data_IF_099562786090
#
_entry.id   IF_099562786090
#
_cell.length_a   1.000
_cell.length_b   1.000
_cell.length_c   1.000
_cell.angle_alpha   90.00
_cell.angle_beta   90.00
_cell.angle_gamma   90.00
#
_symmetry.space_group_name_H-M   'P 1'
#
loop_
_entity.id
_entity.type
_entity.pdbx_description
1 polymer ?
#
# COMPACT_ATOMS: atom_id res chain seq x y z
N UNK A 1 4.37 -33.31 -14.67
CA UNK A 1 3.52 -31.72 -15.59
C UNK A 1 3.97 -30.60 -14.07
N UNK A 2 3.81 -29.54 -15.11
CA UNK A 2 4.03 -28.36 -14.32
C UNK A 2 2.64 -28.37 -13.26
N UNK A 3 2.73 -28.54 -12.18
CA UNK A 3 1.32 -28.26 -11.51
C UNK A 3 0.60 -26.86 -11.45
N UNK A 4 -0.06 -26.03 -11.74
CA UNK A 4 -0.55 -24.78 -11.89
C UNK A 4 -1.29 -24.38 -10.24
N UNK A 5 -1.19 -23.23 -10.32
CA UNK A 5 -1.20 -22.76 -9.33
C UNK A 5 -2.36 -22.03 -8.98
N UNK A 6 -3.71 -22.11 -8.41
CA UNK A 6 -4.71 -21.22 -8.35
C UNK A 6 -4.67 -19.40 -8.21
N UNK A 7 -4.85 -18.87 -8.54
CA UNK A 7 -5.18 -17.56 -7.98
C UNK A 7 -6.71 -16.73 -8.13
N UNK A 8 -6.78 -15.47 -7.78
CA UNK A 8 -7.80 -14.61 -7.63
C UNK A 8 -7.26 -13.63 -8.34
N UNK A 9 -7.61 -13.07 -9.35
CA UNK A 9 -7.69 -11.33 -9.36
C UNK A 9 -9.10 -10.39 -8.64
N UNK A 10 -7.68 -9.25 -8.16
CA UNK A 10 -8.93 -8.49 -7.18
C UNK A 10 -8.43 -7.23 -7.34
N UNK A 11 -9.28 -6.37 -6.45
CA UNK A 11 -8.94 -5.31 -6.03
C UNK A 11 -8.98 -4.82 -4.94
N UNK A 12 -8.22 -4.06 -4.76
CA UNK A 12 -8.02 -3.14 -3.47
C UNK A 12 -7.46 -1.05 -3.25
N UNK A 13 -8.76 -1.36 -4.14
CA UNK A 13 -8.90 0.49 -3.95
C UNK A 13 -8.17 1.15 -5.19
N UNK A 14 -8.34 0.12 -6.21
CA UNK A 14 -7.85 0.59 -7.25
C UNK A 14 -6.60 0.15 -7.56
N UNK A 15 -5.90 -0.61 -6.95
CA UNK A 15 -4.43 -0.88 -6.86
C UNK A 15 -4.95 -2.82 -7.00
N UNK A 16 -4.37 -3.16 -8.46
CA UNK A 16 -4.96 -4.31 -9.01
C UNK A 16 -4.01 -5.35 -8.88
N UNK A 17 -4.58 -6.65 -8.14
CA UNK A 17 -4.29 -7.57 -7.19
C UNK A 17 -4.03 -8.82 -7.26
N UNK A 18 -3.07 -9.62 -7.95
CA UNK A 18 -3.49 -11.10 -8.00
C UNK A 18 -2.97 -12.29 -7.00
N UNK A 19 -4.23 -12.70 -5.97
CA UNK A 19 -3.90 -13.43 -5.16
C UNK A 19 -3.15 -14.69 -5.35
N UNK A 20 -2.54 -15.20 -5.36
CA UNK A 20 -1.96 -16.85 -6.09
C UNK A 20 -1.82 -17.80 -4.83
N UNK A 21 -2.77 -18.66 -4.37
CA UNK A 21 -2.71 -20.26 -3.60
C UNK A 21 -1.33 -20.84 -3.73
N UNK A 22 -0.50 -20.40 -3.05
CA UNK A 22 0.89 -21.24 -3.32
C UNK A 22 1.10 -22.21 -1.97
N UNK A 23 0.25 -22.52 -0.67
CA UNK A 23 0.02 -23.36 0.21
C UNK A 23 0.39 -25.29 -0.58
N UNK A 24 1.26 -25.28 0.71
CA UNK A 24 1.87 -27.00 0.02
C UNK A 24 2.56 -27.05 -1.04
N UNK A 25 2.76 -26.35 -1.82
CA UNK A 25 3.98 -26.31 -2.75
C UNK A 25 5.51 -25.42 -1.89
N UNK A 26 6.25 -26.04 -3.12
CA UNK A 26 7.80 -25.95 -2.59
C UNK A 26 7.89 -25.14 -3.39
N UNK A 27 7.55 -24.81 -4.89
CA UNK A 27 7.62 -23.53 -5.49
C UNK A 27 7.46 -22.51 -5.45
N UNK A 28 8.01 -21.33 -6.42
CA UNK A 28 7.40 -20.09 -5.99
C UNK A 28 7.00 -19.52 -7.48
N UNK A 29 6.23 -18.36 -6.75
CA UNK A 29 6.30 -17.70 -8.08
C UNK A 29 7.44 -16.62 -8.99
N UNK A 30 8.01 -17.32 -9.83
CA UNK A 30 9.03 -16.39 -10.93
C UNK A 30 9.04 -15.06 -11.25
N UNK A 31 10.16 -14.18 -10.93
CA UNK A 31 10.09 -13.21 -12.06
C UNK A 31 9.48 -13.39 -12.97
N UNK A 32 9.99 -13.95 -13.68
CA UNK A 32 9.22 -14.02 -15.23
C UNK A 32 7.68 -14.45 -15.61
N UNK A 33 7.74 -15.38 -14.45
CA UNK A 33 5.77 -15.97 -14.19
C UNK A 33 5.11 -14.20 -14.21
N UNK A 34 6.04 -13.74 -13.27
CA UNK A 34 5.02 -12.42 -13.04
C UNK A 34 4.83 -10.99 -13.88
N UNK A 35 6.35 -11.06 -14.85
CA UNK A 35 5.97 -10.72 -16.06
C UNK A 35 5.24 -11.25 -17.18
N UNK A 36 5.29 -12.34 -17.26
CA UNK A 36 4.25 -13.02 -18.34
C UNK A 36 2.59 -12.67 -17.93
N UNK A 37 2.27 -13.03 -16.39
CA UNK A 37 1.25 -12.79 -16.41
C UNK A 37 0.67 -11.23 -16.53
N UNK A 38 1.97 -9.55 -15.93
CA UNK A 38 1.80 -8.82 -16.16
C UNK A 38 1.13 -8.44 -17.50
N UNK A 39 1.82 -8.69 -18.39
CA UNK A 39 1.87 -8.54 -20.17
C UNK A 39 0.68 -8.98 -20.75
N UNK A 40 -0.21 -9.59 -20.47
CA UNK A 40 -1.83 -9.92 -20.96
C UNK A 40 -3.28 -8.56 -20.02
N UNK A 41 -3.43 -8.42 -20.51
CA UNK A 41 -4.33 -6.90 -20.03
C UNK A 41 -5.04 -7.65 -19.01
N UNK A 42 -5.54 -8.94 -19.49
CA UNK A 42 -6.93 -9.58 -18.22
C UNK A 42 -6.26 -10.20 -16.93
N UNK A 43 -4.76 -10.05 -16.68
CA UNK A 43 -3.99 -10.60 -15.58
C UNK A 43 -3.51 -8.91 -15.45
N UNK A 44 -3.22 -8.14 -16.05
CA UNK A 44 -2.12 -7.21 -15.56
C UNK A 44 -2.58 -6.57 -14.03
N UNK A 45 -1.48 -6.63 -13.23
CA UNK A 45 -1.18 -6.41 -11.93
C UNK A 45 -0.21 -5.50 -11.70
N UNK A 46 -0.74 -4.62 -10.56
CA UNK A 46 0.71 -3.97 -9.44
C UNK A 46 1.48 -4.82 -8.52
N UNK A 47 0.64 -5.68 -7.97
CA UNK A 47 1.32 -7.07 -7.10
C UNK A 47 0.91 -8.39 -7.24
N UNK A 48 1.39 -9.23 -7.09
CA UNK A 48 1.40 -10.66 -6.67
C UNK A 48 1.31 -10.56 -5.29
N UNK A 49 0.00 -11.03 -4.45
CA UNK A 49 0.35 -11.69 -3.10
C UNK A 49 0.21 -13.20 -3.20
N UNK A 50 1.58 -13.95 -2.78
CA UNK A 50 1.65 -15.14 -3.00
C UNK A 50 1.79 -16.03 -1.30
N UNK A 51 0.71 -16.69 -1.20
CA UNK A 51 0.12 -17.14 -0.25
C UNK A 51 1.06 -18.35 0.14
N UNK A 52 1.86 -18.84 0.91
CA UNK A 52 2.53 -19.84 1.31
C UNK A 52 1.84 -20.88 2.81
N UNK A 53 2.47 -21.99 3.13
CA UNK A 53 2.39 -22.29 4.60
C UNK A 53 3.17 -21.41 5.41
N UNK A 54 3.02 -21.54 6.43
CA UNK A 54 2.86 -20.54 7.50
C UNK A 54 4.83 -21.50 8.07
N UNK A 55 5.49 -20.63 8.31
CA UNK A 55 7.12 -20.34 8.46
C UNK A 55 7.26 -20.70 10.20
N UNK A 56 6.62 -19.08 10.98
CA UNK A 56 6.62 -19.10 12.30
C UNK A 56 5.02 -20.05 12.69
N UNK A 57 5.72 -20.64 14.24
CA UNK A 57 4.34 -20.60 14.82
C UNK A 57 3.57 -19.78 14.98
N UNK A 58 2.60 -20.10 15.20
CA UNK A 58 1.18 -18.85 15.63
C UNK A 58 0.62 -17.76 14.82
N UNK A 59 1.60 -18.43 13.08
CA UNK A 59 1.18 -17.32 12.20
C UNK A 59 0.16 -18.20 11.58
N UNK A 60 -0.74 -17.84 10.47
CA UNK A 60 -1.84 -18.46 9.43
C UNK A 60 -1.11 -19.03 8.12
N UNK A 61 -0.16 -17.43 7.58
CA UNK A 61 0.33 -17.84 6.37
C UNK A 61 1.63 -17.26 6.26
N UNK A 62 2.76 -17.38 5.50
CA UNK A 62 3.54 -16.68 4.98
C UNK A 62 3.34 -16.04 3.84
N UNK A 63 3.50 -14.54 3.64
CA UNK A 63 3.15 -14.09 2.24
C UNK A 63 4.18 -13.28 1.81
N UNK A 64 4.29 -13.83 0.53
CA UNK A 64 5.58 -13.55 -0.64
C UNK A 64 4.82 -12.34 -1.69
N UNK A 65 5.37 -11.36 -2.07
CA UNK A 65 5.20 -10.17 -2.51
C UNK A 65 5.69 -9.65 -3.60
N UNK A 66 5.53 -9.71 -5.06
CA UNK A 66 5.97 -9.39 -6.07
C UNK A 66 5.60 -8.35 -6.86
N UNK A 67 5.96 -7.38 -7.46
CA UNK A 67 5.77 -6.21 -7.99
C UNK A 67 5.56 -6.78 -9.49
N UNK A 68 4.76 -6.14 -10.31
CA UNK A 68 4.64 -6.27 -11.85
C UNK A 68 5.93 -6.36 -12.89
N UNK A 69 7.08 -6.26 -12.01
CA UNK A 69 8.54 -6.36 -12.62
C UNK A 69 8.91 -7.89 -12.73
N UNK A 70 8.24 -8.63 -11.30
CA UNK A 70 8.73 -9.43 -11.10
C UNK A 70 9.87 -9.49 -9.75
N UNK A 71 10.49 -8.26 -9.50
CA UNK A 71 11.02 -7.36 -8.23
C UNK A 71 9.79 -8.20 -6.79
N UNK A 72 11.00 -8.25 -5.83
CA UNK A 72 10.13 -8.64 -4.45
C UNK A 72 10.26 -7.50 -3.52
N UNK A 73 8.83 -7.03 -3.06
CA UNK A 73 7.97 -6.10 -2.29
C UNK A 73 8.58 -6.59 -0.67
N UNK A 74 8.38 -5.72 0.12
CA UNK A 74 8.57 -5.91 1.81
C UNK A 74 7.03 -5.90 1.99
N UNK A 75 5.98 -4.75 1.56
CA UNK A 75 4.98 -4.75 2.19
C UNK A 75 4.02 -3.92 1.19
N UNK A 76 2.29 -4.77 1.58
CA UNK A 76 1.34 -3.66 0.50
C UNK A 76 0.08 -3.94 1.14
N UNK A 77 -0.56 -3.13 1.75
CA UNK A 77 -1.24 -2.87 2.70
C UNK A 77 -2.70 -2.95 1.68
N UNK A 78 -2.73 -2.69 0.42
CA UNK A 78 -4.16 -3.24 -0.32
C UNK A 78 -4.37 -4.21 -0.93
N UNK A 79 -2.64 -5.19 -1.18
CA UNK A 79 -2.96 -6.66 -1.03
C UNK A 79 -3.27 -7.64 -0.61
N UNK A 80 -2.78 -7.01 1.12
CA UNK A 80 -3.30 -7.76 2.27
C UNK A 80 -4.47 -7.70 2.79
N UNK A 81 -5.11 -6.28 2.26
CA UNK A 81 -6.87 -6.40 2.47
C UNK A 81 -7.19 -7.93 1.24
N UNK A 82 -7.07 -7.83 0.13
CA UNK A 82 -7.50 -9.20 -0.94
C UNK A 82 -7.12 -10.31 -0.18
N UNK A 83 -5.84 -10.39 0.36
CA UNK A 83 -5.19 -11.97 0.84
C UNK A 83 -6.25 -12.04 2.31
N UNK A 84 -6.99 -10.95 2.95
CA UNK A 84 -7.81 -11.82 4.33
C UNK A 84 -9.17 -11.91 3.30
N UNK A 85 -9.83 -11.02 2.75
CA UNK A 85 -10.64 -11.41 1.49
C UNK A 85 -11.09 -12.40 1.00
N UNK A 86 -10.04 -13.25 0.45
CA UNK A 86 -10.14 -14.61 -0.01
C UNK A 86 -9.99 -15.54 0.75
N UNK A 87 -9.31 -15.61 2.08
CA UNK A 87 -8.82 -16.27 2.86
C UNK A 87 -10.43 -16.38 3.43
N UNK A 88 -10.79 -15.27 4.19
CA UNK A 88 -11.84 -15.15 5.17
C UNK A 88 -13.42 -15.67 4.29
N UNK A 89 -13.49 -15.60 2.93
CA UNK A 89 -14.44 -15.86 2.14
C UNK A 89 -14.44 -17.84 2.10
N UNK A 90 -12.88 -18.02 1.64
CA UNK A 90 -12.69 -19.67 2.07
C UNK A 90 -13.48 -20.08 3.05
N UNK A 91 -12.60 -19.62 4.58
CA UNK A 91 -12.34 -20.87 5.59
C UNK A 91 -13.71 -19.81 6.57
N UNK A 92 -14.13 -18.64 6.13
CA UNK A 92 -14.89 -17.94 7.29
C UNK A 92 -14.13 -17.25 8.56
N UNK A 93 -12.67 -17.69 8.77
CA UNK A 93 -12.00 -17.21 9.66
C UNK A 93 -11.82 -15.39 9.37
N UNK A 94 -12.03 -14.70 10.80
CA UNK A 94 -12.33 -12.88 10.15
C UNK A 94 -11.14 -12.54 10.72
N UNK A 95 -10.03 -13.12 11.58
CA UNK A 95 -8.30 -12.88 12.31
C UNK A 95 -7.30 -13.33 11.78
N UNK A 96 -6.60 -12.65 11.47
CA UNK A 96 -5.34 -13.40 11.07
C UNK A 96 -4.36 -12.85 11.30
N UNK A 97 -3.39 -13.55 11.72
CA UNK A 97 -1.80 -13.16 11.57
C UNK A 97 -0.77 -13.89 10.67
N UNK A 98 -0.52 -12.90 9.86
CA UNK A 98 0.64 -13.09 8.97
C UNK A 98 1.83 -13.32 9.01
N UNK A 99 2.95 -14.20 8.22
CA UNK A 99 4.17 -13.46 8.54
C UNK A 99 4.87 -12.56 6.86
N UNK A 100 5.48 -11.71 6.89
CA UNK A 100 5.88 -10.82 5.54
C UNK A 100 7.51 -11.27 5.78
N UNK A 101 8.07 -10.67 4.48
CA UNK A 101 9.30 -10.39 4.50
C UNK A 101 9.45 -8.61 5.45
N UNK A 102 8.70 -8.02 6.19
CA UNK A 102 8.53 -6.87 6.71
C UNK A 102 8.59 -7.35 8.02
N UNK A 103 8.11 -8.83 8.44
CA UNK A 103 7.96 -9.08 9.73
C UNK A 103 5.83 -9.90 9.76
N UNK A 104 5.90 -9.60 10.87
CA UNK A 104 4.59 -10.03 11.29
C UNK A 104 3.59 -8.95 11.21
N UNK A 105 2.05 -9.32 10.72
CA UNK A 105 1.13 -8.43 10.02
C UNK A 105 0.15 -8.84 11.07
N UNK A 106 -0.93 -8.40 11.39
CA UNK A 106 -2.36 -8.43 11.89
C UNK A 106 -3.73 -8.32 11.42
N UNK A 107 -4.52 -8.30 10.81
CA UNK A 107 -5.61 -7.79 9.55
C UNK A 107 -6.36 -8.52 10.41
N UNK A 108 -7.86 -8.39 9.78
CA UNK A 108 -9.26 -8.56 10.28
C UNK A 108 -10.52 -8.29 9.12
N UNK A 109 -11.04 -8.99 8.77
CA UNK A 109 -12.09 -8.23 8.08
C UNK A 109 -13.89 -8.16 9.04
N UNK A 110 -14.45 -7.02 8.74
CA UNK A 110 -15.39 -6.80 9.66
C UNK A 110 -16.44 -7.17 9.11
N UNK A 111 -17.72 -7.30 9.96
CA UNK A 111 -18.89 -7.78 9.77
C UNK A 111 -19.90 -7.12 8.24
N UNK A 112 -19.19 -5.87 8.50
CA UNK A 112 -19.22 -4.86 6.79
C UNK A 112 -18.78 -5.74 5.98
N UNK A 113 -17.82 -6.19 5.66
CA UNK A 113 -17.09 -6.69 4.70
C UNK A 113 -15.78 -5.87 4.76
N UNK A 114 -15.22 -4.95 5.11
CA UNK A 114 -14.35 -3.80 5.62
C UNK A 114 -13.32 -4.60 6.15
N UNK A 115 -12.23 -4.32 5.92
CA UNK A 115 -10.67 -5.04 6.19
C UNK A 115 -9.90 -4.41 6.46
N UNK A 116 -9.19 -4.44 8.10
CA UNK A 116 -8.13 -3.86 8.73
C UNK A 116 -7.30 -4.47 8.73
N UNK A 117 -6.16 -3.82 8.12
CA UNK A 117 -4.49 -3.99 8.58
C UNK A 117 -4.10 -3.22 9.69
N UNK A 118 -3.01 -4.00 10.45
CA UNK A 118 -2.11 -3.11 11.61
C UNK A 118 -1.02 -2.99 10.14
N UNK A 119 -0.86 -1.57 10.44
CA UNK A 119 0.57 -0.63 9.82
C UNK A 119 1.76 -0.68 10.47
N UNK A 120 1.25 -0.81 11.75
CA UNK A 120 2.70 -1.01 12.69
C UNK A 120 2.85 0.66 13.48
N UNK A 121 3.87 0.83 13.25
CA UNK A 121 3.98 2.16 14.49
C UNK A 121 4.86 2.92 13.57
N UNK A 122 4.33 4.60 13.61
CA UNK A 122 4.85 5.29 12.88
C UNK A 122 6.26 5.84 13.59
N UNK A 123 7.21 6.34 12.80
CA UNK A 123 8.69 6.66 13.23
C UNK A 123 8.44 7.73 12.41
N UNK A 124 9.25 8.71 13.73
CA UNK A 124 9.49 10.50 13.52
C UNK A 124 10.69 11.00 13.60
N UNK A 125 11.90 10.07 14.04
CA UNK A 125 13.38 10.40 14.06
C UNK A 125 13.93 10.67 12.67
N UNK A 126 14.92 11.99 12.45
CA UNK A 126 15.00 12.00 10.73
C UNK A 126 16.22 10.85 10.07
N UNK A 127 16.34 9.91 11.31
CA UNK A 127 17.52 8.39 10.58
C UNK A 127 16.58 7.62 10.24
N UNK A 128 15.36 7.54 11.51
CA UNK A 128 14.22 6.24 11.06
C UNK A 128 13.65 6.91 9.98
N UNK A 129 13.55 8.08 9.58
CA UNK A 129 12.91 8.82 7.68
C UNK A 129 13.59 8.65 6.84
N UNK A 130 15.14 8.07 7.28
CA UNK A 130 16.07 8.67 6.41
C UNK A 130 16.49 9.41 5.68
N UNK A 131 16.38 11.24 6.53
CA UNK A 131 16.67 12.65 6.07
C UNK A 131 17.97 12.56 6.20
N UNK A 132 18.34 13.28 5.27
CA UNK A 132 20.41 13.87 4.75
C UNK A 132 21.12 14.78 6.11
N UNK A 133 19.81 15.18 6.87
CA UNK A 133 20.17 16.01 8.02
C UNK A 133 19.58 15.92 9.34
N UNK A 134 20.24 16.09 10.39
CA UNK A 134 18.87 16.55 11.25
C UNK A 134 17.74 17.39 11.28
N UNK A 135 16.88 17.01 11.87
CA UNK A 135 15.61 17.66 12.24
C UNK A 135 14.92 17.36 13.43
N UNK A 136 15.03 18.14 14.32
CA UNK A 136 14.76 17.82 15.52
C UNK A 136 13.18 17.58 15.29
N UNK A 137 12.89 18.45 14.85
CA UNK A 137 10.88 18.60 14.21
C UNK A 137 10.73 17.94 12.95
N UNK A 138 10.47 16.82 12.91
CA UNK A 138 9.91 16.43 11.21
C UNK A 138 8.24 16.44 11.29
N UNK A 139 7.41 17.42 11.93
CA UNK A 139 6.14 18.09 11.41
C UNK A 139 5.95 19.07 10.40
N UNK A 140 7.42 19.73 10.13
CA UNK A 140 7.69 20.40 9.25
C UNK A 140 8.92 20.44 8.76
N UNK A 141 9.72 20.30 7.90
CA UNK A 141 11.04 20.10 7.65
C UNK A 141 11.21 21.36 6.33
N UNK A 142 12.07 21.97 6.11
CA UNK A 142 12.67 23.08 5.33
C UNK A 142 13.12 22.66 3.91
N UNK A 143 11.67 22.40 3.38
CA UNK A 143 11.84 21.82 1.82
C UNK A 143 10.37 22.35 1.03
N UNK A 144 11.05 22.99 0.00
CA UNK A 144 10.45 23.90 -1.43
C UNK A 144 10.40 23.53 -2.48
N UNK A 145 9.27 23.62 -3.30
CA UNK A 145 9.35 23.62 -4.69
C UNK A 145 8.62 24.60 -5.50
N UNK A 146 9.34 25.12 -6.69
CA UNK A 146 8.33 26.18 -7.02
C UNK A 146 9.54 27.69 -6.93
N UNK A 147 9.27 29.18 -7.40
CA UNK A 147 9.54 30.44 -7.21
C UNK A 147 10.13 30.48 -5.84
N UNK A 148 10.98 30.92 -5.48
CA UNK A 148 11.88 31.10 -4.19
C UNK A 148 10.92 31.77 -3.21
N UNK A 149 10.24 32.90 -3.48
CA UNK A 149 9.39 33.88 -2.86
C UNK A 149 8.19 33.63 -2.73
N UNK A 150 7.45 32.59 -4.04
CA UNK A 150 6.31 31.56 -3.62
C UNK A 150 6.45 30.35 -4.33
N UNK A 151 7.15 29.83 -3.40
CA UNK A 151 6.95 28.22 -3.26
C UNK A 151 5.38 27.87 -3.76
N UNK A 152 5.15 26.78 -4.88
CA UNK A 152 4.23 25.61 -5.28
C UNK A 152 3.41 25.04 -3.95
N UNK A 153 4.82 24.34 -3.56
CA UNK A 153 4.88 23.32 -2.10
C UNK A 153 5.88 23.64 -1.67
N UNK A 154 5.88 23.30 -0.45
CA UNK A 154 6.55 23.69 0.83
C UNK A 154 6.22 22.81 2.29
N UNK A 155 7.41 23.15 3.29
CA UNK A 155 7.31 22.85 4.47
C UNK A 155 6.60 21.37 4.64
N UNK A 156 7.23 20.20 4.39
CA UNK A 156 6.11 18.96 4.47
C UNK A 156 6.30 18.32 5.54
N UNK A 157 5.76 17.64 6.41
CA UNK A 157 5.76 16.67 7.25
C UNK A 157 6.00 15.69 6.41
N UNK A 158 7.07 15.08 7.81
CA UNK A 158 7.94 13.57 7.14
C UNK A 158 8.35 12.56 7.67
N UNK A 159 7.43 12.21 7.99
CA UNK A 159 7.44 10.61 8.85
C UNK A 159 7.23 9.18 7.80
N UNK A 160 7.87 8.29 9.04
CA UNK A 160 8.29 6.80 8.30
C UNK A 160 7.15 5.73 8.62
N UNK A 161 6.78 4.97 7.53
CA UNK A 161 5.64 3.70 8.01
C UNK A 161 6.50 2.42 7.87
N UNK A 162 7.67 2.55 7.78
CA UNK A 162 8.73 1.82 6.98
C UNK A 162 9.36 2.02 6.09
N UNK A 163 8.92 2.83 5.60
CA UNK A 163 9.45 3.58 4.43
C UNK A 163 9.09 5.42 4.05
N UNK A 164 10.29 6.14 3.51
CA UNK A 164 9.86 7.53 3.97
C UNK A 164 8.55 8.11 3.09
N UNK A 165 7.92 9.01 3.70
CA UNK A 165 6.83 9.76 3.02
C UNK A 165 6.69 11.52 3.58
N UNK A 166 6.81 12.11 2.51
CA UNK A 166 6.60 13.69 2.84
C UNK A 166 5.36 14.01 2.06
N UNK A 167 4.74 14.77 3.36
CA UNK A 167 3.10 15.24 2.94
C UNK A 167 2.86 16.67 3.06
N UNK A 168 2.94 17.36 2.32
CA UNK A 168 2.96 18.90 1.70
C UNK A 168 1.25 18.84 1.86
N UNK A 169 0.96 19.84 2.79
CA UNK A 169 -0.39 20.40 2.86
C UNK A 169 -1.01 21.40 1.99
N UNK A 170 -2.11 21.28 1.42
CA UNK A 170 -2.97 22.25 0.34
C UNK A 170 -3.85 22.54 0.50
N UNK A 171 -4.48 24.09 -0.02
CA UNK A 171 -5.51 24.07 0.26
C UNK A 171 -6.48 24.18 -0.40
N UNK A 172 -6.03 24.19 -1.75
CA UNK A 172 -6.80 23.94 -3.19
C UNK A 172 -6.83 22.37 -3.09
N UNK A 173 -7.75 21.93 -4.39
CA UNK A 173 -8.15 20.92 -4.81
C UNK A 173 -6.32 20.29 -4.98
N UNK A 174 -6.28 18.87 -4.66
CA UNK A 174 -4.85 18.18 -4.59
C UNK A 174 -5.10 17.92 -6.27
N UNK A 175 -5.94 18.14 -7.37
CA UNK A 175 -6.04 18.26 -8.83
C UNK A 175 -5.39 19.26 -9.31
N UNK A 176 -5.23 20.37 -8.76
CA UNK A 176 -5.02 21.42 -9.34
C UNK A 176 -3.19 21.48 -9.53
N UNK A 177 -2.25 20.50 -8.42
CA UNK A 177 -1.22 20.57 -8.48
C UNK A 177 -0.55 19.87 -9.73
N UNK A 178 0.83 19.95 -10.53
CA UNK A 178 1.24 19.58 -11.63
C UNK A 178 2.21 17.86 -10.71
N UNK A 179 1.57 17.06 -9.90
CA UNK A 179 2.21 16.31 -8.80
C UNK A 179 3.58 15.43 -10.19
N UNK A 180 2.66 14.97 -11.28
CA UNK A 180 3.84 14.24 -12.28
C UNK A 180 4.74 15.25 -12.70
N UNK A 181 4.99 16.50 -12.43
CA UNK A 181 5.93 17.26 -13.35
C UNK A 181 7.01 17.61 -11.64
N UNK A 182 6.20 18.21 -10.34
CA UNK A 182 7.06 17.85 -9.31
C UNK A 182 7.50 16.33 -8.06
N UNK A 183 6.45 15.95 -8.49
CA UNK A 183 6.56 14.16 -8.07
C UNK A 183 8.26 13.49 -8.01
N UNK A 184 8.42 13.16 -9.49
CA UNK A 184 9.98 13.15 -9.83
C UNK A 184 11.21 13.73 -9.03
N UNK A 185 10.90 15.40 -9.08
CA UNK A 185 11.85 15.94 -8.57
C UNK A 185 11.68 16.33 -6.88
N UNK A 186 10.98 15.60 -6.15
CA UNK A 186 10.88 15.82 -4.98
C UNK A 186 11.35 14.58 -4.62
N UNK A 187 10.87 13.17 -5.31
CA UNK A 187 11.36 11.57 -4.67
C UNK A 187 12.63 11.87 -4.68
N UNK A 188 13.21 12.14 -5.71
CA UNK A 188 14.85 12.15 -5.89
C UNK A 188 15.25 13.25 -4.90
N UNK A 189 14.57 13.98 -4.26
CA UNK A 189 15.14 15.51 -3.72
C UNK A 189 16.63 15.19 -2.81
N UNK A 190 18.09 15.72 -2.70
CA UNK A 190 18.98 15.12 -2.49
C UNK A 190 18.60 15.22 -0.39
N UNK A 191 17.55 15.88 -0.16
CA UNK A 191 16.83 15.31 1.51
C UNK A 191 16.75 14.26 1.74
N UNK A 192 16.48 13.32 1.13
CA UNK A 192 15.98 11.99 0.63
C UNK A 192 17.08 10.92 0.13
N UNK A 193 18.11 10.81 0.89
CA UNK A 193 19.13 9.89 0.16
C UNK A 193 18.20 8.40 -0.27
N UNK A 194 17.60 7.82 0.37
CA UNK A 194 16.66 6.28 0.24
C UNK A 194 15.44 7.22 -0.59
N UNK A 195 15.54 8.29 -1.21
CA UNK A 195 14.36 8.32 -2.08
C UNK A 195 13.08 8.41 -0.94
N UNK A 196 11.98 9.23 -1.70
CA UNK A 196 10.78 9.74 -0.45
C UNK A 196 9.26 9.48 -1.24
N UNK A 197 8.19 8.86 -0.99
CA UNK A 197 6.56 9.34 -1.27
C UNK A 197 6.76 10.21 -0.91
N UNK A 198 6.09 11.05 -2.14
CA UNK A 198 5.32 12.41 -2.19
C UNK A 198 4.00 12.50 -2.12
N UNK A 199 3.57 12.85 -1.35
CA UNK A 199 2.05 13.17 -1.47
C UNK A 199 1.51 14.60 -0.96
N UNK A 200 0.64 15.07 -1.90
CA UNK A 200 -0.36 16.11 -1.56
C UNK A 200 -1.41 16.02 -1.28
N UNK A 201 -1.70 16.71 0.35
CA UNK A 201 -2.97 16.08 1.24
C UNK A 201 -3.65 17.88 1.60
N UNK A 202 -4.90 17.37 0.86
CA UNK A 202 -6.42 18.55 0.86
C UNK A 202 -7.11 18.29 2.53
N UNK A 203 -6.85 18.90 3.58
CA UNK A 203 -7.72 18.71 4.90
C UNK A 203 -8.92 19.29 4.38
N UNK A 204 -10.11 18.09 4.47
CA UNK A 204 -11.81 18.86 3.90
C UNK A 204 -12.39 18.81 5.18
N UNK A 205 -12.29 18.11 6.15
CA UNK A 205 -12.59 17.72 7.84
C UNK A 205 -11.90 17.73 8.62
N UNK A 206 -12.03 17.82 10.00
CA UNK A 206 -11.53 17.22 11.09
C UNK A 206 -11.08 15.75 11.24
N UNK A 207 -11.68 15.27 10.11
CA UNK A 207 -12.12 13.73 10.01
C UNK A 207 -12.18 13.06 8.42
N UNK A 208 -11.81 13.97 7.30
CA UNK A 208 -11.57 13.81 6.32
C UNK A 208 -10.51 14.41 5.72
N UNK A 209 -9.69 14.00 4.57
CA UNK A 209 -8.66 14.27 3.46
C UNK A 209 -8.83 13.75 1.68
N UNK A 210 -8.93 14.45 1.37
CA UNK A 210 -8.42 13.88 -0.41
C UNK A 210 -6.62 14.39 -0.36
N UNK A 211 -6.40 12.89 -0.84
CA UNK A 211 -4.82 12.91 -1.23
C UNK A 211 -4.71 12.81 -2.67
N UNK A 212 -3.56 12.95 -3.06
CA UNK A 212 -2.71 12.20 -4.19
C UNK A 212 -1.17 11.66 -4.02
N UNK A 213 -0.80 10.69 -4.32
CA UNK A 213 0.64 10.25 -3.82
C UNK A 213 1.46 10.22 -5.66
N UNK A 214 2.71 10.38 -5.47
CA UNK A 214 3.36 9.75 -6.47
C UNK A 214 4.23 9.31 -5.43
N UNK A 215 4.61 7.81 -5.92
CA UNK A 215 5.12 6.82 -5.02
C UNK A 215 6.31 6.29 -5.67
N UNK A 216 7.31 6.63 -4.74
CA UNK A 216 8.87 6.05 -5.13
C UNK A 216 8.95 4.79 -5.39
N UNK A 217 9.87 5.12 -7.12
CA UNK A 217 9.94 3.90 -8.07
C UNK A 217 8.53 3.92 -8.37
N UNK A 218 7.30 4.30 -8.41
CA UNK A 218 6.14 3.91 -9.45
C UNK A 218 5.57 4.70 -9.98
N UNK A 219 5.36 6.03 -9.49
CA UNK A 219 5.01 7.27 -9.60
C UNK A 219 3.67 7.90 -9.21
N UNK A 220 2.71 8.41 -10.29
CA UNK A 220 1.52 8.55 -10.05
C UNK A 220 0.34 6.93 -9.73
N UNK A 221 0.15 6.70 -8.43
CA UNK A 221 -0.58 5.75 -8.11
C UNK A 221 -2.35 6.02 -7.53
N UNK A 222 -3.14 5.31 -8.29
CA UNK A 222 -4.43 5.16 -7.58
C UNK A 222 -4.57 5.16 -5.99
N UNK A 223 -4.01 4.10 -5.70
CA UNK A 223 -4.07 4.17 -4.26
C UNK A 223 -2.69 3.50 -3.04
N UNK A 224 -2.32 4.73 -2.11
CA UNK A 224 -1.06 4.20 -1.39
C UNK A 224 -1.06 4.00 0.02
N UNK A 225 -1.60 2.38 0.85
CA UNK A 225 -2.21 2.45 2.24
C UNK A 225 -1.24 3.03 2.82
N UNK A 226 0.82 3.05 2.78
CA UNK A 226 1.32 3.77 3.82
C UNK A 226 1.33 5.27 3.87
N UNK A 227 1.22 5.54 2.60
CA UNK A 227 0.87 7.19 2.44
C UNK A 227 -0.41 7.59 2.98
N UNK A 228 -1.45 6.90 3.02
CA UNK A 228 -2.54 7.50 3.75
C UNK A 228 -2.38 7.31 5.37
N UNK A 229 -1.58 6.46 5.63
CA UNK A 229 -1.58 6.08 7.01
C UNK A 229 -0.25 7.02 7.62
N UNK A 230 0.91 7.69 6.77
CA UNK A 230 1.68 8.83 6.88
C UNK A 230 0.93 9.98 7.45
N UNK A 231 -0.20 10.03 6.05
CA UNK A 231 -0.89 11.90 5.99
C UNK A 231 -1.62 11.79 7.26
N UNK A 232 -2.85 10.37 7.81
CA UNK A 232 -3.13 10.91 8.80
C UNK A 232 -2.55 10.85 10.24
N UNK A 233 -1.11 10.28 10.72
CA UNK A 233 -0.59 10.62 11.58
C UNK A 233 0.46 12.36 11.92
N UNK A 234 0.72 12.61 10.38
CA UNK A 234 1.37 13.65 9.67
C UNK A 234 0.23 14.50 10.65
N UNK A 235 -0.87 14.52 9.73
CA UNK A 235 -2.13 15.57 10.53
C UNK A 235 -3.00 15.98 11.65
N UNK A 236 -2.53 14.99 12.29
CA UNK A 236 -2.81 14.22 13.83
C UNK A 236 -1.71 15.01 14.16
N UNK A 237 -0.42 14.75 14.26
CA UNK A 237 0.74 15.61 14.83
C UNK A 237 0.91 16.86 14.55
N UNK A 238 0.39 17.43 13.21
CA UNK A 238 0.13 18.87 13.11
C UNK A 238 -1.51 19.58 13.50
N UNK A 239 -2.05 19.11 14.44
CA UNK A 239 -3.47 19.57 14.89
C UNK A 239 -4.07 19.78 13.45
N UNK A 240 -4.59 19.17 12.49
CA UNK A 240 -5.15 19.29 11.23
C UNK A 240 -6.48 18.21 11.08
N UNK A 241 -6.22 17.14 11.78
CA UNK A 241 -7.61 16.19 12.14
C UNK A 241 -6.99 15.39 13.34
N UNK A 242 -8.39 14.83 13.50
CA UNK A 242 -8.07 13.99 15.04
C UNK A 242 -7.00 13.00 14.69
N UNK A 243 -6.78 11.56 15.12
CA UNK A 243 -6.24 10.52 14.88
C UNK A 243 -7.31 9.22 13.87
N UNK A 244 -8.54 9.67 14.14
CA UNK A 244 -9.36 8.75 13.18
C UNK A 244 -9.96 9.85 12.01
N UNK A 245 -9.63 8.67 10.57
CA UNK A 245 -9.95 9.85 9.27
C UNK A 245 -9.19 9.40 8.34
N UNK A 246 -11.12 9.64 7.82
CA UNK A 246 -11.82 8.53 5.99
C UNK A 246 -10.85 9.78 5.05
N UNK A 247 -9.97 8.76 3.92
CA UNK A 247 -9.04 9.43 2.96
C UNK A 247 -9.58 8.86 1.50
N UNK A 248 -9.94 10.00 0.82
CA UNK A 248 -10.29 9.69 -1.01
C UNK A 248 -9.05 9.74 -1.25
N UNK A 249 -8.94 8.52 -2.29
CA UNK A 249 -7.57 8.18 -2.91
C UNK A 249 -7.90 8.29 -4.48
N UNK A 250 -7.07 8.70 -5.45
CA UNK A 250 -7.62 8.71 -6.66
C UNK A 250 -8.45 7.19 -7.44
N UNK A 251 -8.06 6.27 -6.64
CA UNK A 251 -8.51 5.02 -7.08
C UNK A 251 -10.34 5.00 -6.74
N UNK A 252 -10.83 5.88 -6.22
CA UNK A 252 -12.20 6.19 -5.91
C UNK A 252 -13.35 5.48 -4.95
N UNK A 253 -12.28 5.10 -4.14
CA UNK A 253 -12.68 4.23 -2.96
C UNK A 253 -12.02 5.40 -1.58
N UNK A 254 -12.88 4.69 -0.69
CA UNK A 254 -12.37 5.59 0.89
C UNK A 254 -11.36 4.54 1.63
N UNK A 255 -10.39 5.22 2.24
CA UNK A 255 -9.54 4.27 3.15
C UNK A 255 -9.98 5.37 4.18
N UNK A 256 -9.96 4.09 5.61
CA UNK A 256 -10.21 4.93 6.79
C UNK A 256 -8.89 4.49 7.59
N UNK A 257 -8.24 5.57 8.40
CA UNK A 257 -6.66 5.02 9.25
C UNK A 257 -7.23 5.33 10.58
N UNK A 258 -7.09 4.77 11.02
CA UNK A 258 -6.88 5.10 13.17
C UNK A 258 -5.73 4.82 13.09
N UNK A 259 -4.84 6.33 13.91
CA UNK A 259 -3.92 5.78 14.63
C UNK A 259 -3.87 5.87 16.53
N UNK A 260 -3.89 4.59 16.32
CA UNK A 260 -4.66 4.38 18.00
C UNK A 260 -3.52 4.75 18.70
N UNK A 261 -3.93 4.99 20.42
CA UNK A 261 -3.70 5.29 21.44
C UNK A 261 -1.80 4.25 22.10
N UNK A 262 -2.08 2.89 21.05
CA UNK A 262 -0.87 2.33 21.72
C UNK A 262 -0.37 2.31 20.44
N UNK A 263 0.12 3.74 19.24
CA UNK A 263 1.11 4.32 18.80
C UNK A 263 0.84 3.58 17.15
N UNK A 264 0.09 2.00 17.37
CA UNK A 264 -0.34 1.70 16.20
C UNK A 264 -1.50 1.83 14.83
N UNK A 265 -0.72 1.91 13.99
CA UNK A 265 -2.00 2.72 12.27
C UNK A 265 -2.71 1.61 11.89
N UNK A 266 -4.05 1.60 12.23
CA UNK A 266 -4.54 0.49 11.50
C UNK A 266 -5.74 1.38 10.30
N UNK A 267 -4.82 0.66 9.20
CA UNK A 267 -5.50 0.37 7.89
C UNK A 267 -7.04 0.20 7.40
N UNK A 268 -8.21 0.24 7.33
CA UNK A 268 -9.16 -0.07 6.89
C UNK A 268 -9.84 0.42 5.49
N UNK A 269 -10.25 -0.50 4.69
CA UNK A 269 -10.73 -0.74 2.93
C UNK A 269 -11.31 -1.95 3.04
N UNK A 270 -11.93 -1.67 1.75
CA UNK A 270 -12.58 -2.46 0.96
C UNK A 270 -11.71 -3.25 0.36
N UNK A 271 -11.68 -4.76 -0.47
CA UNK A 271 -11.31 -5.50 -1.04
C UNK A 271 -12.55 -6.18 -1.68
N UNK A 272 -12.13 -6.20 -3.43
CA UNK A 272 -13.11 -6.21 -4.49
C UNK A 272 -12.59 -7.77 -4.84
N UNK A 273 -13.59 -8.18 -5.54
CA UNK A 273 -12.77 -9.81 -6.25
C UNK A 273 -13.40 -9.77 -7.69
N UNK A 274 -12.60 -9.79 -8.61
CA UNK A 274 -12.69 -10.21 -10.24
C UNK A 274 -13.44 -11.23 -10.48
N UNK A 275 -12.51 -12.20 -10.60
CA UNK A 275 -12.16 -13.55 -11.30
C UNK A 275 -11.43 -14.35 -10.43
N UNK A 276 -11.44 -15.46 -11.05
CA UNK A 276 -10.20 -16.87 -10.55
C UNK A 276 -10.06 -17.60 -11.83
N UNK A 277 -8.82 -18.10 -11.90
CA UNK A 277 -7.89 -18.92 -12.54
C UNK A 277 -6.68 -20.03 -12.00
N UNK A 278 -6.10 -20.25 -12.51
CA UNK A 278 -5.14 -21.37 -12.67
C UNK A 278 -3.85 -20.74 -13.49
N UNK A 279 -2.60 -20.51 -12.72
CA UNK A 279 -1.42 -19.93 -13.86
C UNK A 279 -0.33 -20.98 -13.71
N UNK A 280 0.73 -20.90 -14.04
CA UNK A 280 2.13 -22.11 -14.02
C UNK A 280 2.88 -20.98 -13.27
N UNK A 281 3.70 -21.24 -12.15
CA UNK A 281 4.39 -20.18 -11.20
C UNK A 281 5.86 -19.78 -11.82
N UNK A 282 6.24 -21.09 -12.60
CA UNK A 282 7.90 -21.00 -13.71
C UNK A 282 7.31 -19.97 -14.63
N UNK A 283 6.32 -19.68 -15.52
CA UNK A 283 6.37 -19.24 -16.88
C UNK A 283 5.30 -18.43 -16.59
N UNK A 284 4.13 -18.32 -16.37
CA UNK A 284 3.46 -17.31 -15.87
C UNK A 284 1.93 -17.75 -17.14
N UNK A 285 2.27 -18.85 -18.35
CA UNK A 285 0.70 -19.21 -18.50
C UNK A 285 -0.35 -19.25 -17.58
N UNK A 286 -1.46 -18.32 -17.96
CA UNK A 286 -2.63 -18.72 -17.29
C UNK A 286 -3.82 -19.23 -17.94
N UNK A 287 -4.67 -19.18 -17.00
CA UNK A 287 -6.30 -19.81 -17.58
C UNK A 287 -7.16 -19.11 -16.65
N UNK A 288 -8.35 -18.58 -16.99
CA UNK A 288 -9.41 -18.39 -16.27
C UNK A 288 -10.51 -19.63 -16.14
N UNK A 289 -11.16 -19.35 -14.85
CA UNK A 289 -11.97 -20.46 -14.34
C UNK A 289 -13.40 -20.47 -15.20
N UNK A 290 -13.58 -21.23 -15.76
CA UNK A 290 -15.40 -21.44 -16.22
C UNK A 290 -16.25 -21.09 -15.89
N UNK A 291 -16.55 -19.73 -15.48
CA UNK A 291 -17.96 -19.55 -14.45
C UNK A 291 -19.02 -20.87 -14.76
N UNK A 292 -18.90 -21.77 -13.74
CA UNK A 292 -19.52 -22.98 -13.60
C UNK A 292 -21.03 -22.31 -13.69
N UNK A 293 -21.70 -22.29 -14.82
CA UNK A 293 -23.40 -21.95 -14.91
C UNK A 293 -23.79 -22.55 -14.03
N UNK A 294 -24.42 -21.97 -12.81
CA UNK A 294 -25.53 -22.08 -11.88
C UNK A 294 -26.99 -21.90 -12.71
#
# INVERSE_FOLDING_TARGET
MASTAPFAKMNGIGNEIIVADMRGRADRVTAAAAVALNADAATSFDQIMAIHDARTSGTAFFIDILNSDGTGAQACGNGMRCVVQALAAETGQKIFTFETVAGILNAREHADGSISVDMGTPRFGWQDIPLAEEFRDTRMIELQIGPIDAPVLHSPSVVSMGNPHAIFWVDNDVWSYELDRFGPLLENHPMFPERANITIAQVTSPETMIIRTWERGAGLTKACGSASCAAVVAAARTNRTGRSVSLLTPGGGTLHVEWRDDDHVVLTGAAEWEFSGNFDPSIGTWARDTESAA
#
